data_IF_357963507260
#
_entry.id   IF_357963507260
#
_cell.length_a   1.000
_cell.length_b   1.000
_cell.length_c   1.000
_cell.angle_alpha   90.00
_cell.angle_beta   90.00
_cell.angle_gamma   90.00
#
_symmetry.space_group_name_H-M   'P 1'
#
loop_
_entity.id
_entity.type
_entity.pdbx_description
1 polymer ?
#
# COMPACT_ATOMS: atom_id res chain seq x y z
N UNK A 1 27.39 -8.45 -8.25
CA UNK A 1 26.67 -9.70 -8.45
C UNK A 1 27.39 -10.80 -8.28
N UNK A 2 28.99 -10.63 -8.16
CA UNK A 2 29.89 -11.65 -7.74
C UNK A 2 29.37 -12.57 -6.41
N UNK A 3 29.28 -13.50 -5.73
CA UNK A 3 29.69 -14.24 -4.74
C UNK A 3 30.94 -13.79 -4.46
N UNK A 4 31.68 -13.67 -2.98
CA UNK A 4 32.33 -13.70 -2.17
C UNK A 4 33.09 -15.50 -1.87
N UNK A 5 33.75 -15.60 -2.54
CA UNK A 5 34.21 -17.26 -2.56
C UNK A 5 34.62 -17.80 -0.82
N UNK A 6 35.14 -16.93 -0.04
CA UNK A 6 35.24 -16.74 1.36
C UNK A 6 34.35 -16.25 1.99
N UNK A 7 33.55 -17.78 3.06
CA UNK A 7 32.43 -17.47 3.44
C UNK A 7 32.81 -17.72 5.01
N UNK A 8 32.14 -16.51 5.69
CA UNK A 8 32.41 -16.37 7.11
C UNK A 8 31.62 -17.45 7.90
N UNK A 9 32.78 -17.80 8.63
CA UNK A 9 31.86 -19.24 9.76
C UNK A 9 31.29 -18.90 11.01
N UNK A 10 32.60 -17.90 11.42
CA UNK A 10 32.45 -17.29 13.29
C UNK A 10 30.87 -16.15 12.91
N UNK A 11 30.97 -16.31 14.22
CA UNK A 11 30.33 -15.20 14.83
C UNK A 11 31.27 -14.10 15.46
N UNK A 12 30.20 -12.76 15.39
CA UNK A 12 31.11 -12.00 16.40
C UNK A 12 31.03 -12.03 17.85
N UNK A 13 30.51 -12.89 18.51
CA UNK A 13 30.40 -12.98 19.94
C UNK A 13 31.97 -14.02 19.75
N UNK A 14 31.88 -14.89 19.42
CA UNK A 14 32.94 -15.91 19.21
C UNK A 14 34.25 -15.41 18.93
N UNK A 15 34.32 -14.35 17.79
CA UNK A 15 35.41 -13.43 17.26
C UNK A 15 35.76 -14.10 15.73
N UNK A 16 35.93 -12.97 15.08
CA UNK A 16 36.28 -13.43 13.81
C UNK A 16 38.10 -13.49 12.78
N UNK A 17 38.02 -14.25 12.33
CA UNK A 17 39.22 -14.67 11.96
C UNK A 17 39.76 -13.42 10.98
N UNK A 18 41.80 -12.99 11.08
CA UNK A 18 41.65 -11.74 10.28
C UNK A 18 41.22 -11.60 9.08
N UNK A 19 41.21 -12.89 8.37
CA UNK A 19 40.90 -12.45 6.77
C UNK A 19 39.26 -12.56 6.70
N UNK A 20 38.31 -12.86 7.79
CA UNK A 20 36.97 -13.01 7.89
C UNK A 20 36.29 -11.94 8.14
N UNK A 21 37.06 -11.07 9.20
CA UNK A 21 36.87 -9.48 9.89
C UNK A 21 37.42 -8.98 8.37
N UNK A 22 38.22 -9.07 7.39
CA UNK A 22 38.95 -8.11 6.45
C UNK A 22 37.65 -7.82 5.41
N UNK A 23 37.28 -9.28 5.26
CA UNK A 23 35.99 -9.22 4.36
C UNK A 23 34.84 -8.56 5.22
N UNK A 24 34.37 -8.78 6.11
CA UNK A 24 33.23 -8.16 6.83
C UNK A 24 33.54 -6.60 6.81
N UNK A 25 34.97 -6.17 7.07
CA UNK A 25 35.17 -4.31 6.89
C UNK A 25 34.66 -4.03 5.52
N UNK A 26 34.39 -4.80 4.60
CA UNK A 26 34.20 -4.35 2.92
C UNK A 26 32.93 -4.24 2.63
N UNK A 27 31.82 -5.60 3.77
CA UNK A 27 30.70 -5.55 3.60
C UNK A 27 30.24 -4.29 4.51
N UNK A 28 30.69 -3.90 5.37
CA UNK A 28 30.35 -2.44 6.49
C UNK A 28 30.46 -1.42 5.64
N UNK A 29 31.65 -1.60 4.71
CA UNK A 29 31.64 0.41 4.03
C UNK A 29 30.92 0.02 2.68
N UNK A 30 30.47 -1.11 2.35
CA UNK A 30 29.28 -0.75 1.13
C UNK A 30 27.71 -0.56 1.61
N UNK A 31 27.53 -1.11 3.01
CA UNK A 31 26.41 -1.05 3.53
C UNK A 31 26.32 0.94 4.42
N UNK A 32 27.36 1.04 4.83
CA UNK A 32 27.69 2.95 5.27
C UNK A 32 27.03 3.85 3.87
N UNK A 33 28.39 3.28 2.93
CA UNK A 33 27.77 4.14 1.29
C UNK A 33 26.37 3.66 1.41
N UNK A 34 26.20 2.65 1.49
CA UNK A 34 24.18 2.50 0.17
C UNK A 34 23.00 3.25 1.29
N UNK A 35 23.13 3.17 2.30
CA UNK A 35 22.88 3.50 3.42
C UNK A 35 22.83 5.85 2.97
N UNK A 36 23.45 6.21 3.36
CA UNK A 36 24.26 7.24 2.58
C UNK A 36 23.17 7.63 1.30
N UNK A 37 23.56 7.13 0.15
CA UNK A 37 23.08 7.14 -1.39
C UNK A 37 21.29 6.92 -0.86
N UNK A 38 21.01 6.09 -0.25
CA UNK A 38 19.23 5.81 -0.15
C UNK A 38 18.93 6.99 0.60
N UNK A 39 19.23 7.57 1.28
CA UNK A 39 18.87 8.47 2.09
C UNK A 39 18.55 9.65 1.42
N UNK A 40 19.29 10.08 0.70
CA UNK A 40 19.07 11.04 -0.52
C UNK A 40 17.75 11.07 -1.25
N UNK A 41 17.88 9.88 -2.16
CA UNK A 41 16.91 8.91 -2.62
C UNK A 41 15.72 9.30 -2.01
N UNK A 42 15.47 8.73 -0.80
CA UNK A 42 14.17 8.91 -0.39
C UNK A 42 13.77 10.23 0.78
N UNK A 43 14.84 10.81 0.81
CA UNK A 43 14.80 12.71 1.16
C UNK A 43 13.82 13.22 0.01
N UNK A 44 14.74 13.29 -1.92
CA UNK A 44 13.57 13.75 -2.48
C UNK A 44 12.40 13.29 -2.90
N UNK A 45 12.32 11.95 -2.98
CA UNK A 45 11.08 11.00 -2.86
C UNK A 45 9.97 11.92 -2.14
N UNK A 46 10.45 12.21 -0.68
CA UNK A 46 9.36 12.04 0.08
C UNK A 46 9.05 14.03 0.26
N UNK A 47 10.15 14.80 -0.26
CA UNK A 47 9.89 16.24 -0.67
C UNK A 47 8.81 16.25 -2.04
N UNK A 48 9.40 15.61 -2.94
CA UNK A 48 7.83 15.65 -4.17
C UNK A 48 6.89 15.47 -3.88
N UNK A 49 6.46 13.95 -3.18
CA UNK A 49 5.08 13.80 -2.27
C UNK A 49 4.29 14.66 -1.51
N UNK A 50 5.41 15.90 -0.90
CA UNK A 50 4.86 17.14 -0.19
C UNK A 50 4.73 18.22 -0.74
N UNK A 51 5.31 18.31 -1.59
CA UNK A 51 5.37 19.16 -2.72
C UNK A 51 3.93 19.00 -4.01
N UNK A 52 3.19 17.77 -4.01
CA UNK A 52 2.18 17.38 -4.62
C UNK A 52 0.86 17.60 -3.62
N UNK A 53 1.31 17.01 -2.73
CA UNK A 53 0.01 16.39 -1.43
C UNK A 53 -0.32 18.19 -1.00
N UNK A 54 0.28 19.22 -0.47
CA UNK A 54 0.14 19.93 0.06
C UNK A 54 -0.67 20.78 0.07
N UNK A 55 -0.85 21.01 -1.30
CA UNK A 55 -2.51 21.94 -1.95
C UNK A 55 -3.95 21.27 -1.42
N UNK A 56 -3.83 19.63 -1.22
CA UNK A 56 -4.87 18.93 -1.03
C UNK A 56 -5.35 18.88 0.29
N UNK A 57 -7.05 19.65 0.34
CA UNK A 57 -7.09 20.17 1.47
C UNK A 57 -8.60 19.08 1.34
N UNK A 58 -8.45 18.07 2.47
CA UNK A 58 -10.11 17.96 2.70
C UNK A 58 -11.14 18.94 3.55
N UNK A 59 -12.12 18.94 2.96
CA UNK A 59 -13.03 19.92 3.83
C UNK A 59 -14.12 19.69 3.88
N UNK A 60 -14.88 18.75 3.34
CA UNK A 60 -15.60 17.61 3.96
C UNK A 60 -15.75 16.11 4.62
N UNK A 61 -16.25 15.73 5.79
CA UNK A 61 -16.26 14.70 5.70
C UNK A 61 -16.88 13.18 5.27
N UNK A 62 -17.84 13.62 4.73
CA UNK A 62 -18.69 12.85 3.66
C UNK A 62 -19.06 13.97 2.91
N UNK A 63 -18.94 13.99 1.25
CA UNK A 63 -18.88 14.52 0.56
C UNK A 63 -20.11 13.59 -0.86
N UNK A 64 -20.14 12.49 -0.40
CA UNK A 64 -20.81 11.79 -1.10
C UNK A 64 -22.74 11.67 -0.29
N UNK A 65 -22.95 12.15 0.55
CA UNK A 65 -23.85 11.95 0.93
C UNK A 65 -25.33 11.96 0.28
N UNK A 66 -26.06 10.89 0.43
CA UNK A 66 -27.17 11.24 -0.93
C UNK A 66 -26.70 10.81 -2.12
N UNK A 67 -25.47 10.69 -2.41
CA UNK A 67 -25.27 10.96 -4.02
C UNK A 67 -24.31 8.95 -4.40
N UNK A 68 -24.11 8.58 -5.11
CA UNK A 68 -23.52 7.68 -5.73
C UNK A 68 -21.60 7.67 -5.27
N UNK A 69 -21.68 6.64 -4.27
CA UNK A 69 -19.90 6.32 -3.72
C UNK A 69 -18.94 6.35 -4.75
N UNK A 70 -18.33 7.23 -4.85
CA UNK A 70 -17.16 7.05 -5.92
C UNK A 70 -16.20 5.97 -5.52
N UNK A 71 -15.61 5.17 -6.76
CA UNK A 71 -15.09 3.84 -5.90
C UNK A 71 -14.01 3.29 -6.95
N UNK A 72 -12.61 2.92 -6.61
CA UNK A 72 -12.14 1.89 -7.38
C UNK A 72 -11.77 0.38 -6.51
N UNK A 73 -11.83 -0.78 -7.95
CA UNK A 73 -12.02 -2.02 -7.54
C UNK A 73 -10.35 -2.33 -7.37
N UNK A 74 -10.40 -2.76 -6.24
CA UNK A 74 -9.05 -3.24 -6.22
C UNK A 74 -9.38 -5.24 -5.85
N UNK A 75 -7.52 -5.64 -6.13
CA UNK A 75 -7.30 -7.10 -6.49
C UNK A 75 -6.13 -7.08 -5.54
N UNK A 76 -5.91 -8.44 -5.26
CA UNK A 76 -4.53 -8.52 -4.50
C UNK A 76 -3.37 -8.07 -5.53
N UNK A 77 -2.16 -7.65 -5.19
CA UNK A 77 -1.36 -6.84 -5.89
C UNK A 77 -0.32 -8.58 -6.26
N UNK A 78 -0.19 -9.07 -7.49
CA UNK A 78 1.16 -10.21 -7.67
C UNK A 78 1.91 -9.82 -8.98
N UNK A 79 3.01 -10.06 -8.74
CA UNK A 79 3.80 -9.81 -9.76
C UNK A 79 4.25 -11.30 -10.46
N UNK A 80 3.67 -11.90 -11.40
CA UNK A 80 3.92 -13.10 -11.93
C UNK A 80 2.93 -14.48 -10.84
N UNK A 81 4.07 -15.18 -10.42
CA UNK A 81 3.55 -16.36 -9.16
C UNK A 81 3.40 -16.18 -7.75
N UNK A 82 4.32 -15.10 -7.57
CA UNK A 82 3.96 -14.49 -6.22
C UNK A 82 2.98 -13.01 -5.83
N UNK A 83 2.32 -13.48 -4.44
CA UNK A 83 1.41 -12.13 -4.17
C UNK A 83 2.24 -11.25 -2.94
N UNK A 84 2.72 -10.20 -3.97
CA UNK A 84 3.08 -8.85 -3.01
C UNK A 84 2.81 -8.87 -2.16
N UNK A 85 1.33 -8.62 -2.09
CA UNK A 85 0.83 -7.96 -0.90
C UNK A 85 -0.67 -8.62 -1.46
N UNK A 86 -1.65 -9.23 -0.19
CA UNK A 86 -2.67 -9.89 0.12
C UNK A 86 -3.99 -8.98 0.39
N UNK A 87 -5.06 -9.21 -0.41
CA UNK A 87 -6.51 -8.11 -0.72
C UNK A 87 -6.74 -7.49 0.69
N UNK A 88 -6.52 -9.37 1.10
CA UNK A 88 -7.05 -8.15 2.72
C UNK A 88 -5.79 -7.49 3.85
N UNK A 89 -4.92 -7.00 3.39
CA UNK A 89 -4.10 -5.92 4.11
C UNK A 89 -4.12 -5.19 3.24
N UNK A 90 -4.75 -4.65 1.62
CA UNK A 90 -5.23 -3.47 0.68
C UNK A 90 -6.28 -3.35 1.07
N UNK A 91 -7.02 -3.79 1.84
CA UNK A 91 -8.65 -3.92 2.12
C UNK A 91 -8.60 -3.06 3.53
N UNK A 92 -7.41 -3.67 4.69
CA UNK A 92 -7.63 -2.98 5.84
C UNK A 92 -7.18 -1.69 5.71
N UNK A 93 -8.52 -1.42 6.98
CA UNK A 93 -7.93 0.55 6.96
C UNK A 93 -8.72 1.16 5.94
N UNK A 94 -9.15 0.71 4.93
CA UNK A 94 -9.99 1.55 3.64
C UNK A 94 -11.31 1.41 4.40
N UNK A 95 -12.03 2.16 3.52
CA UNK A 95 -14.01 2.45 3.35
C UNK A 95 -14.03 1.39 2.20
N UNK A 96 -14.92 0.69 2.37
CA UNK A 96 -15.66 -0.31 1.45
C UNK A 96 -16.75 0.97 0.85
N UNK A 97 -16.51 0.61 -0.52
CA UNK A 97 -18.00 1.54 -1.66
C UNK A 97 -19.18 0.54 -1.50
N UNK A 98 -19.03 -0.52 -1.34
CA UNK A 98 -20.08 -1.04 -1.95
C UNK A 98 -20.32 -2.38 -0.03
N UNK A 99 -21.67 -2.35 0.09
CA UNK A 99 -22.04 -3.32 1.43
C UNK A 99 -21.72 -4.67 0.94
N UNK A 100 -21.10 -5.49 1.33
CA UNK A 100 -21.08 -7.13 1.76
C UNK A 100 -21.62 -7.74 2.59
N UNK A 101 -23.05 -8.73 2.39
CA UNK A 101 -23.23 -9.58 2.76
C UNK A 101 -22.53 -11.06 2.11
N UNK A 102 -23.16 -11.98 3.52
CA UNK A 102 -22.54 -13.64 3.71
C UNK A 102 -24.12 -14.29 2.79
N UNK A 103 -23.58 -14.54 1.96
CA UNK A 103 -24.80 -15.58 0.70
C UNK A 103 -25.46 -15.93 1.70
N UNK A 104 -24.90 -16.91 2.81
CA UNK A 104 -25.58 -18.12 3.26
C UNK A 104 -26.28 -17.66 4.53
N UNK A 105 -25.79 -16.99 5.23
CA UNK A 105 -26.41 -15.97 6.19
C UNK A 105 -27.32 -14.83 6.09
N UNK A 106 -27.13 -14.30 5.32
CA UNK A 106 -27.96 -12.72 5.18
C UNK A 106 -27.71 -11.87 5.54
N UNK A 107 -26.43 -12.21 6.73
CA UNK A 107 -25.86 -10.62 7.35
C UNK A 107 -24.97 -10.34 6.62
N UNK A 108 -25.03 -8.56 7.27
CA UNK A 108 -24.33 -7.98 6.47
C UNK A 108 -22.77 -7.78 7.36
N UNK A 109 -21.84 -7.96 6.52
CA UNK A 109 -20.39 -7.92 7.15
C UNK A 109 -19.57 -6.95 7.35
N UNK A 110 -19.82 -6.45 6.05
CA UNK A 110 -19.52 -4.32 6.00
C UNK A 110 -20.07 -4.00 5.08
N UNK A 111 -21.05 -2.44 5.98
CA UNK A 111 -21.73 -1.31 5.50
C UNK A 111 -20.96 -0.72 4.41
N UNK A 112 -21.89 -0.62 3.12
CA UNK A 112 -21.12 0.81 2.62
C UNK A 112 -20.54 2.60 3.84
N UNK A 113 -19.34 2.65 3.00
CA UNK A 113 -19.38 4.00 3.13
C UNK A 113 -18.86 3.88 5.33
N UNK A 114 -18.06 2.26 5.13
CA UNK A 114 -18.10 1.98 6.66
C UNK A 114 -16.38 1.13 6.65
N UNK A 115 -15.59 1.50 7.65
CA UNK A 115 -13.98 1.48 7.41
C UNK A 115 -13.74 0.03 7.86
N UNK A 116 -13.17 -0.69 7.29
CA UNK A 116 -12.73 -1.89 7.22
C UNK A 116 -11.49 -2.43 8.28
N UNK A 117 -12.04 -2.76 9.28
CA UNK A 117 -10.97 -3.30 10.24
C UNK A 117 -10.49 -4.23 10.24
N UNK A 118 -9.17 -4.55 10.46
CA UNK A 118 -8.67 -6.28 10.07
C UNK A 118 -9.52 -7.43 10.56
N UNK A 119 -10.70 -7.31 12.05
CA UNK A 119 -11.31 -8.59 12.02
C UNK A 119 -12.66 -8.55 10.64
N UNK A 120 -13.16 -7.08 10.20
CA UNK A 120 -14.09 -7.07 9.25
C UNK A 120 -13.28 -7.95 7.52
N UNK A 121 -12.00 -7.11 7.66
CA UNK A 121 -11.19 -7.90 6.41
C UNK A 121 -11.23 -9.42 6.00
N UNK A 122 -10.57 -9.75 7.48
CA UNK A 122 -11.00 -11.13 7.47
C UNK A 122 -12.37 -12.01 7.34
N UNK A 123 -12.92 -11.51 7.90
CA UNK A 123 -14.47 -11.98 7.21
C UNK A 123 -14.53 -11.74 5.88
N UNK A 124 -14.99 -10.43 5.50
CA UNK A 124 -14.87 -10.18 3.92
C UNK A 124 -13.99 -11.09 3.14
N UNK A 125 -13.16 -11.50 3.35
CA UNK A 125 -11.65 -13.04 2.47
C UNK A 125 -13.07 -14.33 2.75
N UNK A 126 -13.66 -13.96 3.16
CA UNK A 126 -13.84 -15.77 3.59
C UNK A 126 -15.46 -15.75 2.81
N UNK A 127 -15.94 -14.34 2.45
CA UNK A 127 -16.85 -14.01 1.71
C UNK A 127 -17.07 -14.05 0.22
N UNK A 128 -15.63 -13.46 0.01
CA UNK A 128 -15.50 -13.28 -1.39
C UNK A 128 -15.25 -14.84 -2.25
N UNK A 129 -14.61 -15.29 -0.82
CA UNK A 129 -14.30 -16.60 -1.59
C UNK A 129 -15.74 -17.33 -2.22
N UNK A 130 -16.57 -17.78 -1.14
CA UNK A 130 -18.10 -18.03 -1.17
C UNK A 130 -18.55 -17.55 -2.50
N UNK A 131 -18.25 -16.39 -2.97
CA UNK A 131 -19.13 -15.35 -4.43
C UNK A 131 -18.04 -15.83 -5.06
N UNK A 132 -16.89 -16.87 -5.54
CA UNK A 132 -15.58 -16.46 -6.44
C UNK A 132 -15.46 -15.16 -6.56
N UNK A 133 -15.44 -13.97 -5.97
CA UNK A 133 -14.80 -12.79 -6.27
C UNK A 133 -13.53 -12.40 -5.60
N UNK A 134 -12.54 -12.04 -6.77
CA UNK A 134 -11.24 -11.86 -6.48
C UNK A 134 -11.19 -10.16 -5.57
N UNK A 135 -11.84 -8.83 -5.89
CA UNK A 135 -12.11 -7.76 -5.99
C UNK A 135 -13.03 -7.07 -5.23
N UNK A 136 -12.56 -6.28 -4.36
CA UNK A 136 -13.69 -5.09 -3.34
C UNK A 136 -13.49 -3.66 -3.72
N UNK A 137 -14.92 -3.21 -3.80
CA UNK A 137 -14.59 -1.49 -4.54
C UNK A 137 -14.79 -1.12 -2.68
N UNK A 138 -13.31 -0.05 -3.55
CA UNK A 138 -13.21 0.63 -2.06
C UNK A 138 -13.58 2.42 -2.21
N UNK A 139 -13.67 3.11 -0.81
CA UNK A 139 -14.04 4.24 -1.54
C UNK A 139 -12.30 5.03 -1.23
N UNK A 140 -12.30 5.95 -3.01
CA UNK A 140 -11.31 6.79 -2.93
C UNK A 140 -11.29 7.89 -2.91
N UNK A 141 -10.30 8.49 -2.37
CA UNK A 141 -10.28 10.51 -2.31
C UNK A 141 -10.39 10.81 -3.12
N UNK A 142 -9.80 10.54 -4.35
CA UNK A 142 -9.81 10.53 -5.80
C UNK A 142 -11.04 10.75 -6.40
N UNK A 143 -11.94 9.88 -5.85
CA UNK A 143 -13.48 9.93 -6.59
C UNK A 143 -13.89 10.87 -6.40
N UNK A 144 -14.26 11.87 -5.26
CA UNK A 144 -14.50 12.56 -4.29
C UNK A 144 -13.98 13.92 -4.66
N UNK A 145 -12.64 13.39 -4.99
CA UNK A 145 -11.87 15.19 -5.86
C UNK A 145 -12.15 14.77 -7.33
N UNK A 146 -12.70 13.74 -7.76
CA UNK A 146 -13.06 14.22 -9.68
C UNK A 146 -14.76 14.25 -9.64
N UNK A 147 -15.72 14.45 -8.62
CA UNK A 147 -17.03 14.63 -8.61
C UNK A 147 -16.67 16.00 -8.54
N UNK A 148 -15.49 16.85 -7.69
CA UNK A 148 -15.39 18.52 -7.35
C UNK A 148 -14.84 19.02 -8.40
N UNK A 149 -14.20 17.94 -9.08
CA UNK A 149 -13.16 18.66 -10.53
C UNK A 149 -13.69 18.60 -11.71
N UNK A 150 -14.71 17.72 -12.08
CA UNK A 150 -15.91 18.18 -13.02
C UNK A 150 -16.22 19.67 -13.22
N UNK A 151 -16.67 19.85 -12.13
CA UNK A 151 -16.95 21.84 -12.00
C UNK A 151 -15.94 22.62 -11.82
N UNK A 152 -14.91 22.52 -11.49
CA UNK A 152 -13.52 23.67 -11.15
C UNK A 152 -12.22 23.29 -11.52
N UNK A 153 -11.95 22.21 -11.46
CA UNK A 153 -10.49 21.74 -12.11
C UNK A 153 -9.85 21.07 -13.63
N UNK A 154 -10.85 21.23 -14.33
CA UNK A 154 -10.86 20.25 -15.61
C UNK A 154 -10.01 21.52 -16.50
N UNK A 155 -10.07 22.71 -16.67
CA UNK A 155 -8.84 23.54 -17.08
C UNK A 155 -7.20 23.54 -16.74
N UNK A 156 -6.97 23.28 -15.77
CA UNK A 156 -5.72 23.66 -15.10
C UNK A 156 -4.63 22.10 -15.61
N UNK A 157 -5.10 20.72 -16.10
CA UNK A 157 -4.23 19.67 -16.14
C UNK A 157 -4.56 19.30 -17.68
N UNK A 158 -5.07 20.34 -18.97
CA UNK A 158 -4.80 20.08 -19.89
C UNK A 158 -3.55 20.53 -20.98
N UNK A 159 -2.76 21.46 -20.06
CA UNK A 159 -2.03 21.95 -20.58
C UNK A 159 -0.57 21.46 -19.79
N UNK A 160 -0.11 20.08 -20.62
CA UNK A 160 1.28 19.77 -20.69
C UNK A 160 1.48 18.43 -21.27
#
# INVERSE_FOLDING_TARGET
GKTIELPIKSNFREGLDVLEYFISAHGARKGLSDTALRTADSGYLTRRLVDVSQDLIIRETDCCEGKEIPFMEIKAFSDGKETIESLQERITGRYIAETITDPDTGEVVVKANHMCTPKRAAAVMKVLEKLGRDSVKIRTVHGSFLSYQNQFFYPLFRHK
#
